data_IF_887342967079
#
_entry.id   IF_887342967079
#
_cell.length_a   1.000
_cell.length_b   1.000
_cell.length_c   1.000
_cell.angle_alpha   90.00
_cell.angle_beta   90.00
_cell.angle_gamma   90.00
#
_symmetry.space_group_name_H-M   'P 1'
#
loop_
_entity.id
_entity.type
_entity.pdbx_description
1 polymer ?
#
# COMPACT_ATOMS: atom_id res chain seq x y z
N UNK A 1 11.33 15.08 -14.96
CA UNK A 1 12.02 15.20 -13.78
C UNK A 1 11.73 16.20 -13.40
N UNK A 2 10.82 16.01 -12.13
CA UNK A 2 10.69 17.34 -11.19
C UNK A 2 11.25 17.75 -9.64
N UNK A 3 12.44 17.88 -9.94
CA UNK A 3 13.22 18.61 -9.11
C UNK A 3 12.88 19.89 -7.46
N UNK A 4 12.03 20.57 -7.75
CA UNK A 4 11.94 22.29 -7.23
C UNK A 4 13.26 22.87 -7.17
N UNK A 5 12.69 23.54 -6.09
CA UNK A 5 13.94 24.83 -6.07
C UNK A 5 15.42 24.25 -5.65
N UNK A 6 15.46 23.14 -4.53
CA UNK A 6 16.37 22.52 -4.11
C UNK A 6 16.59 21.50 -4.18
N UNK A 7 16.04 20.65 -5.36
CA UNK A 7 16.07 19.55 -5.95
C UNK A 7 15.46 18.30 -4.87
N UNK A 8 14.90 18.48 -3.77
CA UNK A 8 13.92 17.84 -3.13
C UNK A 8 12.64 17.83 -3.18
N UNK A 9 12.12 18.29 -4.40
CA UNK A 9 10.82 18.33 -4.81
C UNK A 9 10.17 16.16 -4.71
N UNK A 10 8.97 16.42 -5.51
CA UNK A 10 8.37 15.03 -5.48
C UNK A 10 8.62 14.19 -4.56
N UNK A 11 7.66 14.17 -3.34
CA UNK A 11 8.30 13.75 -2.31
C UNK A 11 6.91 13.07 -1.52
N UNK A 12 5.88 12.19 -2.63
CA UNK A 12 4.37 12.10 -1.63
C UNK A 12 4.37 11.50 -0.87
N UNK A 13 5.52 10.26 -0.22
CA UNK A 13 5.19 9.64 0.83
C UNK A 13 4.75 10.74 2.04
N UNK A 14 5.04 12.20 1.87
CA UNK A 14 4.77 13.29 3.26
C UNK A 14 3.47 13.99 3.06
N UNK A 15 2.49 14.06 1.99
CA UNK A 15 1.66 14.27 1.59
C UNK A 15 0.86 14.10 2.74
N UNK A 16 0.35 14.79 4.00
CA UNK A 16 -1.05 14.17 4.76
C UNK A 16 -2.46 13.57 4.20
N UNK A 17 -2.67 12.44 4.43
CA UNK A 17 -3.72 11.91 3.96
C UNK A 17 -4.61 11.84 4.87
N UNK A 18 -4.48 11.48 5.87
CA UNK A 18 -5.40 11.49 7.07
C UNK A 18 -4.89 12.55 8.57
N UNK A 19 -6.08 13.32 9.03
CA UNK A 19 -6.00 14.26 9.80
C UNK A 19 -6.93 13.81 10.94
N UNK A 20 -6.36 12.86 11.70
CA UNK A 20 -7.15 12.38 13.33
C UNK A 20 -6.15 12.14 14.35
N UNK A 21 -6.75 12.72 15.43
CA UNK A 21 -6.18 12.71 16.54
C UNK A 21 -4.80 11.52 17.41
N UNK A 22 -5.28 10.53 16.16
CA UNK A 22 -4.42 8.68 16.42
C UNK A 22 -3.96 8.64 15.15
N UNK A 23 -4.03 9.64 14.57
CA UNK A 23 -2.99 8.95 12.79
C UNK A 23 -1.37 9.04 13.36
N UNK A 24 -0.89 7.99 12.48
CA UNK A 24 0.56 7.39 12.97
C UNK A 24 1.72 8.48 12.79
N UNK A 25 2.47 8.32 12.66
CA UNK A 25 3.59 9.40 12.84
C UNK A 25 4.46 8.84 11.87
N UNK A 26 4.97 9.93 10.91
CA UNK A 26 5.69 9.59 9.89
C UNK A 26 7.34 10.02 10.39
N UNK A 27 8.17 9.66 9.88
CA UNK A 27 9.44 10.09 10.01
C UNK A 27 10.03 11.34 9.89
N UNK A 28 8.92 12.07 9.30
CA UNK A 28 9.50 13.37 9.00
C UNK A 28 8.99 14.39 10.44
N UNK A 29 8.15 13.25 11.38
CA UNK A 29 7.62 14.17 12.43
C UNK A 29 5.81 14.32 12.68
N UNK A 30 5.38 14.66 11.19
CA UNK A 30 4.18 15.14 11.27
C UNK A 30 3.15 13.95 10.99
N UNK A 31 2.20 13.50 11.46
CA UNK A 31 0.79 12.80 11.76
C UNK A 31 -0.27 12.65 10.30
N UNK A 32 -0.32 11.44 9.99
CA UNK A 32 -1.16 11.14 9.18
C UNK A 32 -0.14 11.33 7.19
N UNK A 33 1.34 11.01 7.03
CA UNK A 33 1.73 10.80 5.55
C UNK A 33 1.57 9.84 5.56
N UNK A 34 1.05 9.84 3.95
CA UNK A 34 1.19 8.56 2.93
C UNK A 34 1.90 7.54 3.16
N UNK A 35 3.19 7.61 3.59
CA UNK A 35 4.38 6.98 3.87
C UNK A 35 4.07 6.37 5.26
N UNK A 36 3.26 6.60 6.32
CA UNK A 36 2.88 6.32 7.50
C UNK A 36 1.86 5.39 7.50
N UNK A 37 0.97 5.25 5.94
CA UNK A 37 0.01 4.70 5.91
C UNK A 37 0.27 3.69 4.49
N UNK A 38 0.76 3.89 4.01
CA UNK A 38 0.66 2.99 3.00
C UNK A 38 2.30 2.64 2.13
N UNK A 39 3.36 2.36 3.41
CA UNK A 39 4.68 1.95 3.40
C UNK A 39 4.74 0.09 3.90
N UNK A 40 5.77 -0.22 3.16
CA UNK A 40 5.99 -1.63 4.11
C UNK A 40 5.96 -1.75 5.77
N UNK A 41 6.78 -0.47 6.22
CA UNK A 41 6.85 -0.58 7.44
C UNK A 41 5.41 -0.25 8.04
N UNK A 42 4.37 0.77 7.10
CA UNK A 42 2.88 1.09 7.87
C UNK A 42 2.30 -0.39 7.62
N UNK A 43 2.65 -1.64 6.79
CA UNK A 43 2.01 -2.36 6.62
C UNK A 43 2.15 -3.50 7.72
N UNK A 44 3.57 -3.72 8.40
CA UNK A 44 3.93 -4.04 9.26
C UNK A 44 3.49 -3.91 10.51
N UNK A 45 3.10 -2.66 10.65
CA UNK A 45 2.66 -1.99 11.91
C UNK A 45 1.36 -2.57 12.22
N UNK A 46 0.59 -2.27 10.69
CA UNK A 46 -1.00 -2.43 10.93
C UNK A 46 -1.26 -4.24 10.78
N UNK A 47 -0.31 -4.84 10.07
CA UNK A 47 -0.08 -6.34 10.84
C UNK A 47 0.30 -6.49 12.06
N UNK A 48 0.86 -6.07 12.93
CA UNK A 48 0.95 -6.29 14.51
C UNK A 48 -0.26 -5.69 15.32
N UNK A 49 -0.83 -4.74 14.90
CA UNK A 49 -1.77 -4.31 15.63
C UNK A 49 -3.48 -5.02 15.49
N UNK A 50 -3.04 -5.74 14.17
CA UNK A 50 -4.26 -6.60 13.91
C UNK A 50 -4.19 -7.90 14.32
N UNK A 51 -2.68 -8.20 14.29
CA UNK A 51 -2.49 -9.86 15.37
C UNK A 51 -3.09 -9.80 16.91
N UNK A 52 -2.81 -8.22 17.49
CA UNK A 52 -2.91 -8.07 19.00
C UNK A 52 -4.74 -8.27 18.81
N UNK A 53 -5.46 -7.68 17.74
CA UNK A 53 -6.59 -7.70 18.69
C UNK A 53 -7.27 -8.97 17.83
N UNK A 54 -6.61 -9.92 16.98
CA UNK A 54 -7.08 -11.11 16.90
C UNK A 54 -6.06 -12.14 16.64
N UNK A 55 -6.28 -12.79 18.57
CA UNK A 55 -4.68 -13.55 18.81
C UNK A 55 -5.29 -15.21 18.05
N UNK A 56 -6.59 -15.17 17.34
CA UNK A 56 -7.12 -16.38 16.78
C UNK A 56 -6.79 -16.49 14.94
N UNK A 57 -6.09 -15.29 14.68
CA UNK A 57 -6.03 -15.07 13.18
C UNK A 57 -4.56 -15.86 12.89
N UNK A 58 -4.46 -16.43 11.31
CA UNK A 58 -3.53 -17.12 11.27
C UNK A 58 -2.04 -16.06 11.11
N UNK A 59 -2.40 -15.18 11.09
CA UNK A 59 -1.27 -13.70 11.20
C UNK A 59 -0.23 -14.31 11.65
N UNK A 60 -0.65 -15.11 12.71
CA UNK A 60 0.64 -15.43 13.87
C UNK A 60 1.21 -16.56 13.61
N UNK A 61 0.64 -17.32 12.87
CA UNK A 61 1.24 -18.61 12.48
C UNK A 61 2.43 -18.61 10.96
N UNK A 62 1.78 -17.52 10.54
CA UNK A 62 2.85 -17.25 9.17
C UNK A 62 4.24 -16.00 9.47
N UNK A 63 3.58 -15.42 10.97
CA UNK A 63 4.89 -14.70 11.31
C UNK A 63 6.01 -15.52 11.73
N UNK A 64 5.32 -16.57 12.34
CA UNK A 64 6.21 -17.36 13.58
C UNK A 64 7.04 -18.14 11.82
N UNK A 65 6.77 -18.72 10.94
CA UNK A 65 7.26 -19.51 9.80
C UNK A 65 7.89 -18.60 8.70
N UNK A 66 7.89 -17.31 9.04
CA UNK A 66 8.59 -16.19 8.54
C UNK A 66 9.81 -15.89 9.51
N UNK A 67 9.66 -15.96 10.92
CA UNK A 67 10.70 -15.21 11.79
C UNK A 67 10.57 -13.83 12.18
N UNK A 68 9.20 -13.46 12.11
CA UNK A 68 8.80 -12.37 12.17
C UNK A 68 7.66 -12.19 11.38
N UNK A 69 6.88 -10.70 11.53
CA UNK A 69 5.94 -10.46 10.66
C UNK A 69 6.53 -9.13 9.46
N UNK A 70 6.35 -9.16 8.24
CA UNK A 70 6.73 -9.39 7.38
C UNK A 70 6.33 -8.46 5.86
N UNK A 71 6.26 -7.73 5.12
CA UNK A 71 5.42 -7.23 4.05
C UNK A 71 4.73 -8.36 3.40
N UNK A 72 4.77 -9.58 3.87
CA UNK A 72 4.41 -10.45 3.24
C UNK A 72 2.81 -11.11 3.67
N UNK A 73 3.54 -11.02 5.36
CA UNK A 73 2.34 -11.58 6.60
C UNK A 73 0.96 -11.60 6.14
N UNK A 74 0.49 -10.17 6.18
CA UNK A 74 -0.59 -9.59 5.94
C UNK A 74 -1.61 -10.36 4.73
N UNK A 75 -0.73 -10.46 3.82
CA UNK A 75 -0.84 -10.40 2.29
C UNK A 75 -1.24 -12.19 1.81
N UNK A 76 -0.11 -13.01 2.84
CA UNK A 76 -0.29 -14.77 2.57
C UNK A 76 -1.42 -15.14 3.41
N UNK A 77 -1.94 -13.96 4.70
CA UNK A 77 -3.00 -14.45 5.45
C UNK A 77 -4.35 -14.37 4.47
N UNK A 78 -4.42 -13.19 4.11
CA UNK A 78 -5.38 -13.06 3.48
C UNK A 78 -5.64 -13.79 1.98
N UNK A 79 -4.59 -14.00 1.05
CA UNK A 79 -4.96 -15.43 0.17
C UNK A 79 -5.07 -16.16 1.00
N UNK A 80 -5.10 -16.79 2.08
CA UNK A 80 -5.80 -18.62 2.90
C UNK A 80 -7.27 -17.65 3.78
N UNK A 81 -8.05 -16.85 3.19
CA UNK A 81 -8.74 -16.52 3.50
C UNK A 81 -9.18 -16.00 5.45
N UNK A 82 -7.97 -15.20 5.67
CA UNK A 82 -7.95 -15.20 7.21
C UNK A 82 -8.52 -13.57 7.66
N UNK A 83 -9.61 -13.43 7.91
CA UNK A 83 -10.35 -12.09 7.92
C UNK A 83 -9.63 -10.89 8.20
N UNK A 84 -8.70 -10.76 9.27
CA UNK A 84 -7.58 -10.02 9.80
C UNK A 84 -6.67 -9.63 8.78
N UNK A 85 -5.93 -10.32 8.45
CA UNK A 85 -5.88 -9.74 6.85
C UNK A 85 -5.80 -9.47 6.02
N UNK A 86 -7.30 -9.63 5.29
CA UNK A 86 -7.41 -9.43 4.60
C UNK A 86 -7.78 -7.61 4.84
N UNK A 87 -8.66 -7.49 5.90
CA UNK A 87 -8.93 -6.02 6.40
C UNK A 87 -7.82 -5.29 6.51
N UNK A 88 -6.31 -5.70 6.66
CA UNK A 88 -5.21 -5.40 6.55
C UNK A 88 -4.92 -4.88 5.36
N UNK A 89 -5.32 -5.52 4.69
CA UNK A 89 -4.42 -5.12 3.02
C UNK A 89 -5.82 -4.59 2.60
N UNK A 90 -6.92 -4.97 2.62
CA UNK A 90 -7.90 -3.50 2.14
C UNK A 90 -7.61 -2.29 2.75
N UNK A 91 -7.31 -1.81 4.50
CA UNK A 91 -6.94 -0.86 4.71
C UNK A 91 -5.53 -0.17 4.12
N UNK A 92 -4.41 -1.01 4.26
CA UNK A 92 -3.28 -0.20 3.05
C UNK A 92 -4.23 -0.31 1.63
N UNK A 93 -4.36 -0.70 1.31
CA UNK A 93 -4.99 -0.28 -0.61
C UNK A 93 -5.43 0.64 -0.51
N UNK A 94 -6.46 1.13 0.75
CA UNK A 94 -7.06 2.79 0.64
C UNK A 94 -6.56 3.46 0.95
N UNK A 95 -5.39 3.53 1.46
CA UNK A 95 -4.40 4.57 2.01
C UNK A 95 -3.44 5.03 0.25
N UNK A 96 -3.24 3.61 -0.19
CA UNK A 96 -2.05 3.74 -1.24
C UNK A 96 -3.20 4.46 -2.61
N UNK A 97 -4.12 4.19 -2.21
CA UNK A 97 -5.15 4.39 -3.56
C UNK A 97 -5.54 6.10 -3.46
N UNK A 98 -5.91 7.22 -2.33
CA UNK A 98 -5.76 8.33 -2.04
C UNK A 98 -4.79 8.40 -2.27
N UNK A 99 -3.07 8.11 -1.88
CA UNK A 99 -2.15 8.70 -2.50
C UNK A 99 -1.88 8.75 -4.25
N UNK A 100 -2.07 7.77 -4.75
CA UNK A 100 -2.16 7.49 -6.58
C UNK A 100 -3.10 8.92 -6.75
N UNK A 101 -4.26 8.74 -6.37
CA UNK A 101 -5.20 9.42 -7.17
C UNK A 101 -5.23 10.98 -6.86
N UNK A 102 -4.30 11.46 -5.80
CA UNK A 102 -3.38 12.72 -5.48
C UNK A 102 -2.66 13.15 -6.97
N UNK A 103 -1.80 11.87 -6.80
CA UNK A 103 -0.57 12.20 -7.94
C UNK A 103 -1.10 12.02 -9.66
N UNK A 104 -2.72 11.34 -9.62
CA UNK A 104 -3.07 11.56 -10.77
C UNK A 104 -3.86 12.77 -10.84
N UNK A 105 -4.59 13.26 -10.29
CA UNK A 105 -4.90 14.65 -9.87
C UNK A 105 -3.67 15.83 -10.34
N UNK A 106 -3.04 15.86 -9.47
CA UNK A 106 -1.94 16.90 -9.68
C UNK A 106 -1.01 16.45 -10.86
N UNK A 107 -0.83 15.46 -11.68
CA UNK A 107 0.38 15.37 -12.74
C UNK A 107 -0.35 14.79 -14.24
N UNK A 108 -1.67 13.85 -14.19
CA UNK A 108 -2.64 13.93 -15.37
C UNK A 108 -1.84 13.03 -15.87
N UNK A 109 -0.56 12.05 -15.31
CA UNK A 109 -0.28 10.96 -16.20
C UNK A 109 -0.55 10.27 -17.05
N UNK A 110 0.12 10.08 -17.95
CA UNK A 110 -0.64 8.44 -18.85
C UNK A 110 -0.21 7.51 -18.62
N UNK A 111 0.94 7.17 -17.62
CA UNK A 111 1.18 6.02 -16.79
C UNK A 111 1.46 6.49 -15.69
N UNK A 112 1.36 5.22 -14.64
CA UNK A 112 1.95 5.34 -13.29
C UNK A 112 2.94 4.24 -12.76
N UNK A 113 3.95 4.10 -13.05
CA UNK A 113 4.80 3.22 -11.65
C UNK A 113 4.73 3.02 -10.36
N UNK A 114 4.48 1.81 -9.96
CA UNK A 114 4.71 1.40 -9.19
C UNK A 114 5.80 0.87 -8.97
N UNK A 115 6.57 1.19 -7.66
CA UNK A 115 7.56 0.27 -7.36
C UNK A 115 7.91 -0.51 -5.87
N UNK A 116 8.98 -1.20 -5.35
CA UNK A 116 9.41 -1.51 -4.18
C UNK A 116 8.68 -2.79 -3.66
N UNK A 117 8.86 -3.18 -2.69
CA UNK A 117 8.62 -4.68 -2.64
C UNK A 117 7.70 -5.55 -1.97
N UNK A 118 6.60 -4.49 -1.79
CA UNK A 118 5.40 -4.73 -1.79
C UNK A 118 4.68 -5.00 -3.20
N UNK A 119 4.97 -4.11 -3.93
CA UNK A 119 4.40 -3.99 -5.38
C UNK A 119 4.58 -5.69 -6.09
N UNK A 120 6.50 -6.23 -5.60
CA UNK A 120 6.59 -7.22 -6.17
C UNK A 120 5.73 -8.38 -6.02
N UNK A 121 4.38 -8.46 -5.88
CA UNK A 121 4.13 -9.90 -5.31
C UNK A 121 2.78 -10.15 -6.99
N UNK A 122 3.01 -8.69 -7.62
CA UNK A 122 2.19 -9.29 -9.12
C UNK A 122 3.32 -10.12 -9.94
N UNK A 123 3.42 -11.17 -10.50
CA UNK A 123 4.29 -11.51 -11.25
C UNK A 123 3.85 -11.21 -12.75
N UNK A 124 4.80 -10.15 -13.27
CA UNK A 124 5.55 -10.21 -14.17
C UNK A 124 6.77 -8.94 -14.69
N UNK A 125 7.89 -8.95 -15.05
CA UNK A 125 8.43 -7.99 -14.95
C UNK A 125 8.29 -6.45 -15.69
N UNK A 126 8.06 -5.38 -15.28
CA UNK A 126 7.72 -4.50 -16.23
C UNK A 126 8.10 -4.16 -17.22
N UNK A 127 7.95 -4.33 -18.37
CA UNK A 127 8.08 -4.28 -19.71
C UNK A 127 7.09 -5.52 -20.93
N UNK A 128 6.63 -6.62 -20.61
CA UNK A 128 5.82 -7.20 -21.07
C UNK A 128 4.40 -6.21 -21.67
N UNK A 129 3.62 -6.54 -22.73
CA UNK A 129 2.70 -5.48 -23.03
C UNK A 129 1.41 -6.42 -22.68
N UNK A 130 0.63 -6.21 -21.65
CA UNK A 130 -0.46 -6.40 -20.54
C UNK A 130 -1.32 -7.28 -21.78
N UNK A 131 -1.21 -9.65 -21.47
CA UNK A 131 -2.15 -9.64 -21.75
C UNK A 131 -2.51 -10.08 -20.04
N UNK A 132 -4.49 -10.50 -20.50
CA UNK A 132 -5.14 -10.62 -19.17
C UNK A 132 -5.10 -11.87 -18.82
N UNK A 133 -4.90 -12.14 -17.53
CA UNK A 133 -5.32 -13.36 -16.77
C UNK A 133 -4.19 -13.39 -15.41
N UNK A 134 -4.99 -12.88 -14.30
CA UNK A 134 -4.58 -13.35 -13.03
C UNK A 134 -4.25 -11.86 -12.32
N UNK A 135 -5.68 -11.30 -11.46
CA UNK A 135 -5.40 -10.42 -10.67
C UNK A 135 -5.72 -10.33 -9.26
N UNK A 136 -4.67 -10.83 -8.77
CA UNK A 136 -4.54 -10.67 -7.17
C UNK A 136 -5.05 -9.38 -6.71
N UNK A 137 -6.18 -9.33 -5.41
CA UNK A 137 -6.36 -8.62 -5.06
C UNK A 137 -5.78 -6.96 -5.14
N UNK A 138 -4.78 -7.19 -5.04
CA UNK A 138 -3.62 -6.01 -4.97
C UNK A 138 -3.88 -4.95 -6.37
N UNK A 139 -3.52 -6.04 -7.25
CA UNK A 139 -4.11 -5.02 -8.71
C UNK A 139 -5.26 -4.55 -8.66
N UNK A 140 -6.03 -5.46 -8.77
CA UNK A 140 -7.66 -5.67 -9.25
C UNK A 140 -7.86 -4.22 -8.53
N UNK A 141 -7.93 -3.36 -7.33
CA UNK A 141 -8.20 -2.47 -6.90
C UNK A 141 -7.21 -1.49 -7.26
N UNK A 142 -6.23 -1.32 -7.43
CA UNK A 142 -5.16 -0.24 -8.13
C UNK A 142 -5.96 0.12 -9.19
N UNK A 143 -5.75 -0.82 -10.44
CA UNK A 143 -6.74 -1.04 -11.32
C UNK A 143 -7.92 -0.34 -11.36
N UNK A 144 -8.82 -0.11 -10.63
CA UNK A 144 -9.82 -0.11 -10.59
C UNK A 144 -9.96 1.78 -9.68
N UNK A 145 -8.81 1.94 -9.26
CA UNK A 145 -8.69 3.55 -8.58
C UNK A 145 -8.22 4.01 -10.30
N UNK A 146 -7.41 3.66 -11.07
CA UNK A 146 -6.83 4.30 -12.06
C UNK A 146 -8.22 4.38 -12.84
N UNK A 147 -8.95 3.39 -13.21
CA UNK A 147 -10.28 3.28 -14.17
C UNK A 147 -11.11 4.05 -13.51
N UNK A 148 -11.31 4.97 -12.06
CA UNK A 148 -12.46 5.31 -12.31
C UNK A 148 -12.08 7.20 -11.87
N UNK A 149 -10.70 7.30 -12.42
CA UNK A 149 -10.13 8.42 -12.67
C UNK A 149 -10.09 9.17 -13.92
N UNK A 150 -9.49 8.16 -14.59
CA UNK A 150 -9.53 8.17 -16.17
C UNK A 150 -11.05 8.70 -16.70
N UNK A 151 -11.96 8.33 -16.65
CA UNK A 151 -13.08 8.81 -16.58
C UNK A 151 -14.24 9.66 -16.19
N UNK A 152 -13.54 10.79 -15.21
CA UNK A 152 -14.12 11.73 -14.88
C UNK A 152 -13.49 13.02 -16.06
#
# INVERSE_FOLDING_TARGET
>A
MLTGYTGAAAEPGHMVILDTPDAPRCTCGRPGCLESLASATALIRMTKEAMAAHPESALHGLAVQSGGVNGRTAFDAAAQGDAAGKAVVEQYIHYLAVGVANMINIFFPEVIGLSGGVANRGGEPAGSPARRGGTNGFWQCLFFVIFLILFW
#
